data_IF_900547720394
#
_entry.id   IF_900547720394
#
_cell.length_a   1.000
_cell.length_b   1.000
_cell.length_c   1.000
_cell.angle_alpha   90.00
_cell.angle_beta   90.00
_cell.angle_gamma   90.00
#
_symmetry.space_group_name_H-M   'P 1'
#
loop_
_entity.id
_entity.type
_entity.pdbx_description
1 polymer ?
#
# COMPACT_ATOMS: atom_id res chain seq x y z
N UNK A 1 -44.55 0.84 25.21
CA UNK A 1 -43.02 0.66 25.00
C UNK A 1 -42.52 0.29 23.69
N UNK A 2 -41.94 1.47 22.73
CA UNK A 2 -41.53 1.31 21.39
C UNK A 2 -40.12 0.22 21.80
N UNK A 3 -39.54 -0.78 21.30
CA UNK A 3 -39.03 -1.53 21.51
C UNK A 3 -37.71 -0.61 21.46
N UNK A 4 -36.88 -0.52 22.06
CA UNK A 4 -35.64 -0.45 21.69
C UNK A 4 -34.88 -0.57 20.35
N UNK A 5 -34.11 -0.02 19.57
CA UNK A 5 -33.93 0.05 17.99
C UNK A 5 -32.89 -1.00 18.53
N UNK A 6 -32.65 -2.38 17.87
CA UNK A 6 -31.78 -3.54 17.58
C UNK A 6 -30.14 -2.84 17.23
N UNK A 7 -29.48 -2.90 18.46
CA UNK A 7 -28.14 -2.34 18.07
C UNK A 7 -27.36 -2.84 16.43
N UNK A 8 -26.46 -2.14 15.79
CA UNK A 8 -26.10 -2.57 14.33
C UNK A 8 -25.54 -3.48 14.65
N UNK A 9 -25.21 -4.42 13.87
CA UNK A 9 -24.54 -5.73 13.52
C UNK A 9 -23.25 -5.49 13.41
N UNK A 10 -22.78 -4.07 12.95
CA UNK A 10 -21.54 -4.10 12.63
C UNK A 10 -20.42 -3.03 14.18
N UNK A 11 -21.54 -2.77 15.05
CA UNK A 11 -21.09 -2.29 16.02
C UNK A 11 -20.86 -3.39 17.46
N UNK A 12 -21.86 -4.66 17.21
CA UNK A 12 -21.74 -5.95 17.76
C UNK A 12 -20.77 -6.50 17.85
N UNK A 13 -20.55 -6.37 16.48
CA UNK A 13 -19.15 -7.41 15.79
C UNK A 13 -18.20 -6.61 16.71
N UNK A 14 -17.67 -5.03 16.19
CA UNK A 14 -16.74 -4.22 16.81
C UNK A 14 -16.67 -3.97 18.04
N UNK A 15 -17.69 -4.77 19.11
CA UNK A 15 -17.21 -4.87 20.53
C UNK A 15 -16.95 -6.69 20.50
N UNK A 16 -17.31 -7.39 19.76
CA UNK A 16 -16.75 -8.65 20.16
C UNK A 16 -15.91 -9.04 20.82
N UNK A 17 -15.44 -9.63 21.55
CA UNK A 17 -14.34 -9.75 22.35
C UNK A 17 -13.66 -11.57 21.94
N UNK A 18 -12.43 -11.02 20.90
CA UNK A 18 -12.03 -12.36 20.31
C UNK A 18 -10.88 -12.98 21.17
N UNK A 19 -10.79 -14.28 21.66
CA UNK A 19 -10.08 -14.82 22.03
C UNK A 19 -9.07 -15.49 21.24
N UNK A 20 -7.95 -16.03 21.20
CA UNK A 20 -6.85 -17.14 20.28
C UNK A 20 -6.68 -18.29 20.94
N UNK A 21 -6.97 -19.36 20.33
CA UNK A 21 -6.37 -20.58 20.44
C UNK A 21 -4.75 -20.56 20.89
N UNK A 22 -4.36 -20.61 22.00
CA UNK A 22 -2.94 -20.42 22.24
C UNK A 22 -2.27 -21.86 21.28
N UNK A 23 -2.61 -22.42 20.60
CA UNK A 23 -2.12 -23.28 19.83
C UNK A 23 -2.08 -22.93 18.30
N UNK A 24 -3.15 -22.50 17.85
CA UNK A 24 -3.13 -22.72 16.10
C UNK A 24 -3.37 -20.93 16.07
N UNK A 25 -3.99 -19.98 16.79
CA UNK A 25 -3.31 -18.49 17.15
C UNK A 25 -4.76 -18.35 15.48
N UNK A 26 -5.83 -19.27 16.13
CA UNK A 26 -7.07 -18.69 15.08
C UNK A 26 -8.31 -18.08 16.39
N UNK A 27 -8.91 -17.29 16.35
CA UNK A 27 -10.02 -16.72 16.80
C UNK A 27 -11.03 -18.25 16.92
N UNK A 28 -11.15 -18.03 18.24
CA UNK A 28 -12.13 -18.67 18.55
C UNK A 28 -13.93 -18.20 19.32
N UNK A 29 -14.80 -18.93 18.51
CA UNK A 29 -16.07 -18.29 18.91
C UNK A 29 -16.63 -18.90 20.29
N UNK A 30 -16.70 -18.23 21.48
CA UNK A 30 -17.15 -18.81 22.46
C UNK A 30 -18.89 -18.52 22.47
N UNK A 31 -19.50 -17.78 21.67
CA UNK A 31 -20.75 -17.59 21.16
C UNK A 31 -21.14 -17.82 20.03
N UNK A 32 -21.84 -19.29 19.07
CA UNK A 32 -21.47 -19.19 17.88
C UNK A 32 -22.85 -18.63 17.54
N UNK A 33 -24.06 -18.53 18.33
CA UNK A 33 -25.58 -18.43 17.74
C UNK A 33 -25.45 -17.05 17.76
N UNK A 34 -24.85 -16.10 18.14
CA UNK A 34 -24.59 -15.12 18.75
C UNK A 34 -24.34 -14.29 16.75
N UNK A 35 -23.02 -14.89 16.38
CA UNK A 35 -21.81 -15.08 15.38
C UNK A 35 -23.24 -15.63 14.24
N UNK A 36 -24.23 -16.16 14.25
CA UNK A 36 -25.19 -15.97 13.24
C UNK A 36 -26.04 -15.35 12.85
N UNK A 37 -26.81 -15.37 14.47
CA UNK A 37 -27.72 -13.71 14.60
C UNK A 37 -26.82 -12.41 13.42
N UNK A 38 -25.82 -12.14 13.65
CA UNK A 38 -24.80 -10.98 13.54
C UNK A 38 -25.00 -11.04 11.92
N UNK A 39 -24.54 -12.24 11.63
CA UNK A 39 -24.46 -12.85 9.90
C UNK A 39 -25.68 -12.91 9.09
N UNK A 40 -26.95 -13.12 9.91
CA UNK A 40 -27.97 -12.75 9.25
C UNK A 40 -28.42 -11.44 9.43
N UNK A 41 -28.38 -10.81 10.11
CA UNK A 41 -28.10 -9.39 9.97
C UNK A 41 -27.38 -8.05 9.21
N UNK A 42 -26.12 -8.94 8.85
CA UNK A 42 -25.24 -7.99 7.83
C UNK A 42 -25.67 -8.55 6.36
N UNK A 43 -26.43 -10.43 6.57
CA UNK A 43 -26.89 -9.76 4.92
C UNK A 43 -28.11 -9.27 4.88
N UNK A 44 -29.30 -8.93 5.71
CA UNK A 44 -29.73 -8.13 5.82
C UNK A 44 -29.27 -6.73 4.97
N UNK A 45 -28.73 -6.06 6.25
CA UNK A 45 -28.23 -4.80 5.48
C UNK A 45 -27.45 -4.61 4.23
N UNK A 46 -26.91 -6.04 3.86
CA UNK A 46 -26.53 -6.14 2.35
C UNK A 46 -26.86 -6.02 1.02
N UNK A 47 -28.12 -6.40 1.35
CA UNK A 47 -29.70 -6.83 0.68
C UNK A 47 -29.92 -4.98 0.07
N UNK A 48 -29.55 -3.98 0.95
CA UNK A 48 -30.16 -2.70 1.02
C UNK A 48 -28.74 -2.06 0.52
N UNK A 49 -27.99 -2.50 0.67
CA UNK A 49 -26.73 -1.79 0.00
C UNK A 49 -26.80 -1.14 -1.06
N UNK A 50 -26.93 0.22 -1.68
CA UNK A 50 -26.45 0.83 -2.88
C UNK A 50 -25.14 1.37 -3.50
N UNK A 51 -24.27 1.34 -2.49
CA UNK A 51 -23.09 1.74 -3.20
C UNK A 51 -22.04 0.76 -2.79
N UNK A 52 -20.88 1.47 -3.14
CA UNK A 52 -19.55 0.04 -3.45
C UNK A 52 -18.72 0.34 -1.88
N UNK A 53 -18.58 1.06 -1.57
CA UNK A 53 -18.14 1.39 0.06
C UNK A 53 -19.25 0.72 1.31
N UNK A 54 -20.33 0.48 1.26
CA UNK A 54 -20.98 0.02 2.04
C UNK A 54 -21.38 -1.79 1.90
N UNK A 55 -20.85 -1.79 -0.26
CA UNK A 55 -20.67 -3.28 -0.20
C UNK A 55 -19.60 -4.28 0.14
N UNK A 56 -18.81 -3.36 0.40
CA UNK A 56 -17.55 -3.34 0.17
C UNK A 56 -16.67 -3.76 1.71
N UNK A 57 -17.55 -3.30 2.49
CA UNK A 57 -17.60 -2.81 4.23
C UNK A 57 -18.43 -4.51 4.77
N UNK A 58 -19.36 -4.51 4.26
CA UNK A 58 -20.49 -5.60 5.01
C UNK A 58 -20.26 -6.71 4.26
N UNK A 59 -19.90 -6.92 3.20
CA UNK A 59 -19.37 -8.51 2.54
C UNK A 59 -18.29 -8.40 3.27
N UNK A 60 -17.10 -7.63 3.40
CA UNK A 60 -15.79 -7.82 4.30
C UNK A 60 -16.05 -8.49 5.76
N UNK A 61 -17.08 -7.70 6.48
CA UNK A 61 -17.45 -7.69 7.82
C UNK A 61 -18.10 -9.99 7.97
N UNK A 62 -19.03 -9.63 6.63
CA UNK A 62 -20.06 -11.25 6.85
C UNK A 62 -18.27 -12.38 6.45
N UNK A 63 -17.78 -11.89 5.84
CA UNK A 63 -16.71 -12.89 5.49
C UNK A 63 -15.60 -13.12 7.12
N UNK A 64 -15.64 -12.47 7.94
CA UNK A 64 -15.00 -12.49 9.21
C UNK A 64 -15.83 -13.59 9.79
N UNK A 65 -17.11 -13.21 9.74
CA UNK A 65 -18.08 -14.04 10.73
C UNK A 65 -18.14 -15.66 10.18
N UNK A 66 -18.33 -15.94 8.87
CA UNK A 66 -18.45 -16.83 8.38
C UNK A 66 -17.14 -17.76 8.25
N UNK A 67 -16.43 -17.15 8.30
CA UNK A 67 -14.26 -17.74 8.43
C UNK A 67 -14.52 -18.07 10.18
N UNK A 68 -15.12 -17.67 10.97
CA UNK A 68 -14.90 -18.16 12.38
C UNK A 68 -15.97 -18.93 12.95
N UNK A 69 -17.03 -19.22 11.76
CA UNK A 69 -18.13 -20.11 11.71
C UNK A 69 -17.72 -21.43 11.12
N UNK A 70 -16.90 -21.59 10.50
CA UNK A 70 -15.69 -22.60 9.39
C UNK A 70 -16.80 -22.77 8.16
N UNK A 71 -17.39 -22.03 7.78
CA UNK A 71 -18.01 -21.51 6.24
C UNK A 71 -17.00 -21.11 5.85
N UNK A 72 -16.05 -21.32 5.51
CA UNK A 72 -14.91 -21.05 4.48
C UNK A 72 -14.86 -20.69 3.27
N UNK A 73 -15.79 -21.12 2.03
CA UNK A 73 -16.43 -21.32 0.96
C UNK A 73 -17.10 -20.08 0.81
N UNK A 74 -18.33 -19.81 1.81
CA UNK A 74 -18.70 -18.97 1.89
C UNK A 74 -17.98 -17.49 2.39
N UNK A 75 -17.25 -17.39 3.21
CA UNK A 75 -16.24 -16.59 3.50
C UNK A 75 -15.28 -16.20 2.44
N UNK A 76 -14.80 -17.49 1.39
CA UNK A 76 -14.11 -16.61 0.48
C UNK A 76 -14.89 -15.78 -0.13
N UNK A 77 -16.02 -16.11 -0.87
CA UNK A 77 -16.64 -15.74 -1.70
C UNK A 77 -16.85 -14.22 -1.60
N UNK A 78 -17.44 -13.84 -0.01
CA UNK A 78 -17.81 -12.54 0.27
C UNK A 78 -16.33 -11.72 0.38
N UNK A 79 -15.59 -12.39 0.57
CA UNK A 79 -14.12 -11.65 0.55
C UNK A 79 -13.79 -11.05 -0.42
N UNK A 80 -13.56 -11.92 -1.52
CA UNK A 80 -12.96 -11.74 -2.98
C UNK A 80 -14.13 -10.65 -3.28
N UNK A 81 -15.17 -10.95 -3.64
CA UNK A 81 -16.62 -9.46 -3.89
C UNK A 81 -16.11 -8.58 -2.99
N UNK A 82 -15.95 -8.30 -1.78
CA UNK A 82 -15.37 -7.52 -0.82
C UNK A 82 -14.45 -6.57 -1.67
N UNK A 83 -13.23 -7.49 -1.92
CA UNK A 83 -12.43 -6.49 -2.67
C UNK A 83 -12.67 -5.82 -3.69
N UNK A 84 -12.90 -6.64 -4.54
CA UNK A 84 -13.47 -5.60 -6.01
C UNK A 84 -13.87 -4.44 -5.58
N UNK A 85 -15.04 -4.57 -4.67
CA UNK A 85 -16.09 -3.61 -4.22
C UNK A 85 -15.01 -2.34 -3.51
N UNK A 86 -13.92 -2.76 -3.13
CA UNK A 86 -13.71 -1.83 -2.23
C UNK A 86 -11.99 -1.43 -3.28
N UNK A 87 -11.83 -1.88 -4.13
CA UNK A 87 -10.46 -1.58 -4.78
C UNK A 87 -11.34 -0.61 -6.04
N UNK A 88 -12.51 -0.81 -6.40
CA UNK A 88 -13.35 0.00 -6.92
C UNK A 88 -13.57 1.71 -6.52
N UNK A 89 -13.37 2.05 -5.00
CA UNK A 89 -13.60 2.81 -4.09
C UNK A 89 -11.97 3.48 -4.51
N UNK A 90 -11.29 3.19 -4.71
CA UNK A 90 -9.91 3.51 -4.58
C UNK A 90 -9.84 4.07 -3.13
N UNK A 91 -10.20 3.51 -2.21
CA UNK A 91 -9.68 4.11 -0.70
C UNK A 91 -8.52 3.24 -0.24
N UNK A 92 -7.11 3.09 0.15
CA UNK A 92 -6.33 2.38 0.30
C UNK A 92 -6.72 1.88 1.81
N UNK A 93 -7.13 2.31 2.79
CA UNK A 93 -7.67 1.95 4.06
C UNK A 93 -8.78 0.75 4.03
N UNK A 94 -9.65 1.08 2.75
CA UNK A 94 -10.75 0.27 3.05
C UNK A 94 -10.41 -1.19 2.11
N UNK A 95 -9.33 -0.82 0.65
CA UNK A 95 -8.78 -2.46 0.50
C UNK A 95 -7.88 -3.06 1.07
N UNK A 96 -6.74 -2.22 1.78
CA UNK A 96 -5.84 -3.20 3.04
C UNK A 96 -7.12 -3.50 3.66
N UNK A 97 -8.19 -3.51 4.44
CA UNK A 97 -9.10 -4.34 5.43
C UNK A 97 -9.59 -5.65 4.77
N UNK A 98 -10.18 -4.84 3.09
CA UNK A 98 -10.96 -6.20 2.84
C UNK A 98 -9.24 -7.43 2.31
N UNK A 99 -8.40 -6.81 1.51
CA UNK A 99 -7.04 -7.92 1.35
C UNK A 99 -6.96 -8.27 2.75
N UNK A 100 -6.83 -8.02 3.78
CA UNK A 100 -6.51 -8.39 5.21
C UNK A 100 -7.56 -9.94 5.27
N UNK A 101 -8.68 -9.38 5.51
CA UNK A 101 -9.86 -10.36 5.88
C UNK A 101 -9.97 -11.35 5.01
N UNK A 102 -9.80 -11.27 3.27
CA UNK A 102 -9.70 -12.35 2.68
C UNK A 102 -8.56 -13.16 3.09
N UNK A 103 -7.31 -12.59 2.91
CA UNK A 103 -5.96 -13.43 3.29
C UNK A 103 -6.22 -13.99 4.41
N UNK A 104 -7.00 -13.93 5.65
CA UNK A 104 -7.46 -14.74 7.08
C UNK A 104 -8.13 -16.18 6.30
N UNK A 105 -9.18 -15.53 5.55
CA UNK A 105 -10.03 -16.76 4.74
C UNK A 105 -9.24 -17.59 4.44
N UNK A 106 -8.31 -16.90 3.21
CA UNK A 106 -7.36 -18.09 2.71
C UNK A 106 -6.20 -19.05 3.91
N UNK A 107 -5.68 -18.21 4.52
CA UNK A 107 -5.08 -18.42 5.39
C UNK A 107 -5.59 -19.59 6.30
N UNK A 108 -6.87 -19.55 6.50
CA UNK A 108 -7.54 -20.84 7.31
C UNK A 108 -7.87 -22.03 6.80
N UNK A 109 -8.52 -21.62 5.21
CA UNK A 109 -8.36 -22.59 3.95
C UNK A 109 -6.99 -23.21 3.58
N UNK A 110 -5.68 -22.93 4.08
CA UNK A 110 -4.53 -23.36 3.68
C UNK A 110 -3.84 -22.99 2.44
N UNK A 111 -4.50 -22.02 1.72
CA UNK A 111 -3.97 -21.10 0.98
C UNK A 111 -3.26 -20.32 0.99
N UNK A 112 -1.71 -20.40 1.29
CA UNK A 112 -0.60 -20.03 2.19
C UNK A 112 -0.22 -18.56 1.32
N UNK A 113 0.05 -19.69 0.22
CA UNK A 113 0.50 -18.24 -0.63
C UNK A 113 0.29 -17.01 -1.37
N UNK A 114 -1.13 -17.01 -1.30
CA UNK A 114 -1.95 -16.34 -1.77
C UNK A 114 -2.39 -15.04 -0.41
N UNK A 115 -2.78 -16.03 0.91
CA UNK A 115 -2.52 -15.00 2.05
C UNK A 115 -1.18 -14.47 2.18
N UNK A 116 -0.05 -14.70 1.93
CA UNK A 116 0.68 -13.97 2.66
C UNK A 116 0.99 -12.79 1.05
N UNK A 117 0.62 -13.14 0.33
CA UNK A 117 0.92 -12.01 -1.13
C UNK A 117 -0.37 -11.02 -0.51
N UNK A 118 -1.03 -11.74 -0.15
CA UNK A 118 -2.49 -10.65 0.46
C UNK A 118 -2.12 -9.91 1.43
N UNK A 119 -1.94 -10.38 2.69
CA UNK A 119 -1.00 -9.46 3.51
C UNK A 119 0.07 -8.68 3.28
N UNK A 120 1.17 -8.75 2.08
CA UNK A 120 1.94 -7.81 2.00
C UNK A 120 1.51 -6.79 1.12
N UNK A 121 0.39 -6.81 0.47
CA UNK A 121 -0.07 -6.24 -0.22
C UNK A 121 -0.91 -4.96 0.40
N UNK A 122 -1.40 -5.85 1.20
CA UNK A 122 -2.42 -4.50 2.64
C UNK A 122 -1.44 -3.64 2.77
N UNK A 123 -0.43 -3.78 3.67
CA UNK A 123 0.76 -3.12 4.11
C UNK A 123 1.37 -2.19 3.92
N UNK A 124 0.82 -0.95 3.12
CA UNK A 124 1.16 0.26 2.62
C UNK A 124 1.83 0.82 4.12
N UNK A 125 2.66 1.50 3.72
CA UNK A 125 3.71 2.92 4.43
C UNK A 125 2.64 3.76 4.80
N UNK A 126 1.52 3.88 4.22
CA UNK A 126 0.76 5.54 4.59
C UNK A 126 -0.22 5.17 5.18
N UNK A 127 -0.42 3.82 5.86
CA UNK A 127 -1.90 3.09 6.33
C UNK A 127 -1.06 3.68 7.61
N UNK A 128 -2.29 3.84 8.97
CA UNK A 128 -2.10 4.19 10.23
C UNK A 128 -1.21 3.21 10.83
N UNK A 129 -0.70 3.54 11.76
CA UNK A 129 0.28 2.24 12.38
C UNK A 129 -0.32 1.69 13.06
N UNK A 130 -1.66 2.01 13.78
CA UNK A 130 -2.58 1.03 14.64
C UNK A 130 -3.12 -0.27 13.09
N UNK A 131 -3.44 0.36 11.93
CA UNK A 131 -3.72 -0.74 11.25
C UNK A 131 -2.66 -1.80 10.49
N UNK A 132 -1.29 -1.00 10.56
CA UNK A 132 0.07 -1.55 10.15
C UNK A 132 0.22 -2.67 11.44
N UNK A 133 0.17 -2.05 12.36
CA UNK A 133 0.51 -3.26 13.40
C UNK A 133 -0.19 -4.37 13.60
N UNK A 134 -1.58 -4.20 13.33
CA UNK A 134 -2.41 -5.46 12.87
C UNK A 134 -2.09 -6.53 11.85
N UNK A 135 -1.58 -5.76 10.53
CA UNK A 135 -1.26 -6.53 9.75
C UNK A 135 -0.34 -7.30 9.54
N UNK A 136 1.27 -6.66 10.41
CA UNK A 136 1.97 -7.63 10.99
C UNK A 136 1.90 -8.61 11.96
N UNK A 137 0.97 -8.29 12.57
CA UNK A 137 0.37 -9.32 13.89
C UNK A 137 -0.38 -10.50 13.03
N UNK A 138 -1.30 -10.46 11.94
CA UNK A 138 -1.94 -11.23 11.22
C UNK A 138 -0.82 -11.55 10.67
N UNK A 139 -0.07 -11.26 9.66
CA UNK A 139 0.88 -11.88 8.78
C UNK A 139 2.11 -12.90 9.24
N UNK A 140 2.59 -12.60 10.95
CA UNK A 140 2.89 -13.25 11.56
C UNK A 140 2.50 -14.70 11.63
N UNK A 141 0.74 -14.40 12.14
CA UNK A 141 0.13 -15.98 12.57
C UNK A 141 0.14 -16.80 11.21
N UNK A 142 0.05 -16.03 9.87
CA UNK A 142 0.04 -16.71 8.52
C UNK A 142 1.26 -17.85 8.77
N UNK A 143 2.40 -16.73 9.11
CA UNK A 143 4.09 -17.49 9.21
C UNK A 143 4.18 -19.02 9.66
N UNK A 144 3.14 -18.24 11.53
CA UNK A 144 3.12 -19.44 12.42
C UNK A 144 2.66 -20.45 11.64
N UNK A 145 1.50 -20.78 11.24
CA UNK A 145 0.65 -21.73 10.69
C UNK A 145 1.92 -22.88 9.32
N UNK A 146 2.54 -22.20 9.16
CA UNK A 146 3.39 -22.57 8.29
C UNK A 146 4.91 -23.07 8.51
N UNK A 147 5.01 -22.65 9.78
CA UNK A 147 6.26 -23.20 10.46
C UNK A 147 7.54 -22.02 10.44
N UNK A 148 7.28 -21.38 9.43
CA UNK A 148 8.31 -19.97 9.33
C UNK A 148 8.36 -19.12 10.30
N UNK A 149 8.87 -19.61 11.42
CA UNK A 149 8.91 -19.12 12.94
C UNK A 149 10.16 -17.51 12.76
N UNK A 150 11.09 -17.68 12.30
CA UNK A 150 12.19 -16.34 12.53
C UNK A 150 10.98 -15.25 11.65
N UNK A 151 10.47 -15.56 10.39
CA UNK A 151 9.58 -14.54 9.67
C UNK A 151 8.25 -14.34 10.54
N UNK A 152 7.86 -15.32 11.53
CA UNK A 152 6.98 -14.84 12.30
C UNK A 152 7.00 -14.06 13.47
N UNK A 153 8.78 -14.05 13.97
CA UNK A 153 9.01 -13.03 14.69
C UNK A 153 9.20 -11.67 14.66
N UNK A 154 9.97 -11.87 13.64
CA UNK A 154 10.17 -10.50 12.76
C UNK A 154 8.88 -9.50 12.34
N UNK A 155 7.97 -10.35 12.14
CA UNK A 155 6.13 -9.56 11.81
C UNK A 155 5.97 -8.72 13.13
N UNK A 156 6.18 -9.93 14.60
CA UNK A 156 5.83 -9.59 16.02
C UNK A 156 6.44 -8.32 16.28
N UNK A 157 7.45 -8.63 16.25
CA UNK A 157 8.60 -7.03 16.44
C UNK A 157 8.35 -6.20 15.92
N UNK A 158 8.18 -6.17 14.30
CA UNK A 158 7.12 -4.90 13.43
C UNK A 158 6.30 -4.37 13.64
N UNK A 159 5.09 -5.28 14.11
CA UNK A 159 3.93 -4.82 15.36
C UNK A 159 3.93 -3.91 16.46
N UNK A 160 4.78 -4.46 17.10
CA UNK A 160 5.06 -3.99 18.29
C UNK A 160 6.39 -2.22 18.66
N UNK A 161 7.35 -2.55 17.46
CA UNK A 161 7.65 -1.15 17.00
C UNK A 161 6.97 -0.07 16.47
N UNK A 162 5.62 -0.76 15.91
CA UNK A 162 4.74 0.43 15.52
C UNK A 162 3.47 0.64 16.74
N UNK A 163 3.47 0.18 17.11
CA UNK A 163 2.40 0.55 18.16
C UNK A 163 2.52 -0.09 19.80
N UNK A 164 3.40 -1.37 20.24
CA UNK A 164 3.66 -1.99 21.58
C UNK A 164 3.62 -1.63 23.06
N UNK A 165 3.54 -0.01 22.93
CA UNK A 165 3.73 1.10 24.57
C UNK A 165 2.66 1.40 24.40
N UNK A 166 1.47 1.45 23.01
CA UNK A 166 0.26 2.19 22.88
C UNK A 166 -0.49 1.57 22.98
N UNK A 167 -0.84 -0.17 22.83
CA UNK A 167 -1.60 -0.64 22.43
C UNK A 167 -1.79 -1.80 23.58
N UNK A 168 -2.14 -1.93 24.55
CA UNK A 168 -2.05 -3.28 25.52
C UNK A 168 -2.69 -4.26 24.95
N UNK A 169 -3.56 -4.57 23.79
CA UNK A 169 -4.70 -5.57 23.71
C UNK A 169 -3.77 -5.77 22.63
N UNK A 170 -2.76 -5.36 22.04
CA UNK A 170 -2.11 -5.63 20.71
C UNK A 170 -0.91 -6.60 21.47
N UNK A 171 -0.57 -5.94 22.73
CA UNK A 171 0.99 -6.55 23.29
C UNK A 171 0.44 -7.77 23.89
N UNK A 172 -1.12 -7.74 24.31
CA UNK A 172 -1.55 -9.44 24.52
C UNK A 172 -1.79 -10.51 23.78
N UNK A 173 -2.25 -10.18 22.77
CA UNK A 173 -2.17 -11.22 21.56
C UNK A 173 -0.62 -11.61 20.48
N UNK A 174 0.27 -9.95 20.31
CA UNK A 174 1.67 -10.40 20.08
C UNK A 174 2.25 -11.63 21.77
N UNK A 175 1.88 -11.47 22.31
CA UNK A 175 2.42 -11.93 23.68
C UNK A 175 2.09 -13.43 23.39
N UNK A 176 1.01 -14.09 23.29
CA UNK A 176 0.19 -15.38 23.06
C UNK A 176 0.68 -16.21 21.53
N UNK A 177 0.96 -15.08 20.50
CA UNK A 177 1.85 -15.39 19.08
C UNK A 177 3.20 -16.07 19.87
N UNK A 178 3.72 -15.18 20.23
CA UNK A 178 5.09 -15.40 20.88
C UNK A 178 5.51 -16.76 22.06
N UNK A 179 4.62 -17.14 23.02
CA UNK A 179 4.35 -18.43 23.35
C UNK A 179 4.97 -19.40 23.07
N UNK A 180 3.50 -19.62 21.50
CA UNK A 180 3.03 -20.46 20.71
C UNK A 180 4.36 -20.58 19.81
N UNK A 181 5.14 -19.83 19.65
CA UNK A 181 5.92 -19.79 18.43
C UNK A 181 7.26 -20.41 19.18
N UNK A 182 7.32 -19.98 20.73
CA UNK A 182 8.56 -20.58 21.63
C UNK A 182 8.46 -21.96 22.18
N UNK A 183 6.96 -22.49 21.93
CA UNK A 183 6.61 -23.64 22.32
C UNK A 183 7.01 -25.01 20.87
N UNK A 184 6.31 -24.05 19.50
CA UNK A 184 6.90 -25.09 18.66
C UNK A 184 8.62 -25.26 18.08
N UNK A 185 8.90 -24.08 18.48
CA UNK A 185 10.52 -24.34 18.18
C UNK A 185 11.36 -24.77 19.20
N UNK A 186 10.62 -25.15 19.93
CA UNK A 186 11.50 -26.34 20.53
C UNK A 186 11.74 -27.56 20.48
N UNK A 187 10.05 -27.90 19.80
CA UNK A 187 9.79 -29.41 19.43
C UNK A 187 10.68 -29.47 18.05
N UNK A 188 10.42 -28.22 17.39
CA UNK A 188 10.32 -28.66 15.64
C UNK A 188 11.68 -27.67 15.29
N UNK A 189 12.33 -26.81 15.65
CA UNK A 189 13.00 -25.66 15.28
C UNK A 189 12.56 -24.46 14.73
N UNK A 190 13.33 -23.39 14.38
CA UNK A 190 13.02 -22.44 13.77
C UNK A 190 12.28 -22.51 12.33
N UNK A 191 12.17 -23.29 11.44
CA UNK A 191 11.99 -23.45 10.44
C UNK A 191 13.27 -22.59 9.20
N UNK A 192 12.82 -22.38 7.71
CA UNK A 192 13.70 -21.48 7.14
C UNK A 192 13.91 -20.19 7.30
N UNK A 193 14.82 -19.27 7.00
CA UNK A 193 15.18 -18.08 6.60
C UNK A 193 14.26 -17.76 6.31
N UNK A 194 13.70 -16.43 6.96
CA UNK A 194 12.79 -15.29 6.06
C UNK A 194 13.24 -14.81 4.65
N UNK A 195 11.72 -15.12 3.99
CA UNK A 195 11.77 -14.91 2.73
C UNK A 195 11.59 -13.32 2.37
N UNK A 196 12.31 -12.89 1.58
CA UNK A 196 12.46 -11.48 1.16
C UNK A 196 10.73 -11.03 0.32
N UNK A 197 10.62 -9.76 0.34
CA UNK A 197 9.85 -8.66 -0.52
C UNK A 197 8.93 -9.36 -1.46
N UNK A 198 10.46 -9.39 -2.46
CA UNK A 198 10.15 -9.72 -4.12
C UNK A 198 10.32 -11.59 -3.93
N UNK A 199 10.45 -12.37 -3.18
CA UNK A 199 9.82 -13.64 -2.93
C UNK A 199 8.46 -13.92 -2.58
N UNK A 200 7.62 -12.89 -2.00
CA UNK A 200 6.44 -13.17 -1.53
C UNK A 200 5.71 -12.60 -2.18
N UNK A 201 5.72 -11.51 -2.97
CA UNK A 201 5.44 -10.87 -3.96
C UNK A 201 5.67 -11.64 -5.92
N UNK A 202 6.84 -12.82 -5.55
CA UNK A 202 6.72 -13.74 -6.65
C UNK A 202 7.29 -12.40 -8.27
N UNK A 203 7.81 -11.61 -7.62
CA UNK A 203 8.66 -11.06 -8.26
C UNK A 203 10.17 -11.60 -8.90
N UNK A 204 9.81 -11.78 -10.32
CA UNK A 204 11.38 -12.68 -10.86
C UNK A 204 12.29 -12.17 -10.37
N UNK A 205 13.61 -12.61 -10.08
CA UNK A 205 14.51 -12.03 -9.32
C UNK A 205 15.25 -11.69 -10.34
N UNK A 206 15.26 -10.93 -10.93
CA UNK A 206 16.18 -10.05 -11.91
C UNK A 206 17.37 -9.85 -11.75
N UNK A 207 18.22 -9.88 -12.96
CA UNK A 207 19.90 -9.57 -12.33
C UNK A 207 20.71 -8.47 -11.41
N UNK A 208 21.29 -8.92 -11.34
CA UNK A 208 21.59 -7.01 -10.56
C UNK A 208 23.08 -6.42 -10.92
N UNK A 209 23.13 -5.40 -11.18
CA UNK A 209 24.74 -4.95 -11.26
C UNK A 209 25.67 -5.64 -10.34
N UNK A 210 26.42 -6.42 -11.40
CA UNK A 210 28.24 -6.66 -10.82
C UNK A 210 29.39 -5.68 -11.41
N UNK A 211 30.29 -5.34 -10.48
CA UNK A 211 31.22 -4.77 -11.30
C UNK A 211 32.74 -6.14 -11.59
N UNK A 212 32.84 -6.25 -12.14
CA UNK A 212 33.89 -7.03 -12.61
C UNK A 212 35.49 -6.07 -11.76
N UNK A 213 36.59 -6.55 -10.93
CA UNK A 213 37.21 -6.00 -10.46
C UNK A 213 38.48 -5.87 -11.30
N UNK A 214 38.52 -6.25 -12.41
CA UNK A 214 39.88 -5.90 -13.10
C UNK A 214 40.01 -4.99 -14.02
N UNK A 215 38.23 -4.80 -15.07
CA UNK A 215 37.98 -3.21 -15.70
C UNK A 215 37.31 -2.15 -15.21
N UNK A 216 36.96 -2.81 -14.38
CA UNK A 216 36.06 -1.18 -13.45
C UNK A 216 34.84 -1.22 -14.37
N UNK A 217 34.46 -2.29 -15.10
CA UNK A 217 32.57 -2.53 -16.21
C UNK A 217 32.15 -2.92 -15.44
N UNK A 218 30.81 -2.40 -16.02
CA UNK A 218 29.53 -3.62 -15.65
C UNK A 218 29.20 -5.00 -16.05
N UNK A 219 28.53 -5.85 -15.19
CA UNK A 219 27.79 -6.74 -15.79
C UNK A 219 26.46 -6.65 -15.41
N UNK A 220 25.92 -7.80 -14.97
CA UNK A 220 24.55 -8.35 -13.97
C UNK A 220 25.18 -9.82 -14.04
N UNK A 221 24.55 -10.00 -12.53
CA UNK A 221 25.31 -11.22 -12.30
C UNK A 221 23.87 -11.76 -11.65
N UNK A 222 23.45 -13.19 -11.36
CA UNK A 222 22.45 -13.90 -10.58
C UNK A 222 22.27 -13.59 -9.23
N UNK A 223 21.58 -14.24 -8.54
CA UNK A 223 21.01 -15.14 -6.90
C UNK A 223 21.90 -15.70 -6.79
N UNK A 224 22.87 -16.42 -7.27
CA UNK A 224 24.31 -16.94 -6.69
C UNK A 224 25.67 -16.50 -6.86
N UNK A 225 25.25 -15.23 -7.80
CA UNK A 225 26.26 -14.06 -7.50
C UNK A 225 27.08 -14.32 -9.22
N UNK A 226 26.73 -15.25 -9.97
CA UNK A 226 27.68 -15.83 -11.16
C UNK A 226 26.97 -14.62 -12.49
N UNK A 227 27.94 -14.33 -12.82
CA UNK A 227 27.58 -13.30 -14.04
C UNK A 227 27.21 -13.82 -14.90
N UNK A 228 25.45 -13.19 -14.94
CA UNK A 228 24.86 -14.22 -16.29
C UNK A 228 25.08 -12.92 -17.30
N UNK A 229 25.06 -11.48 -17.13
CA UNK A 229 25.55 -10.92 -18.32
C UNK A 229 26.80 -10.67 -17.79
N UNK A 230 28.13 -10.49 -19.13
CA UNK A 230 29.17 -10.05 -19.07
C UNK A 230 29.37 -8.94 -18.69
N UNK A 231 30.77 -8.42 -17.52
CA UNK A 231 30.72 -7.09 -17.56
C UNK A 231 31.33 -6.14 -19.20
N UNK A 232 30.82 -5.21 -19.55
CA UNK A 232 30.71 -4.68 -20.90
C UNK A 232 30.28 -3.16 -20.73
N UNK A 233 30.05 -2.76 -19.68
CA UNK A 233 29.17 -1.26 -19.85
C UNK A 233 29.75 -0.75 -18.82
N UNK A 234 29.57 0.59 -19.09
CA UNK A 234 30.56 1.52 -18.51
C UNK A 234 29.19 2.13 -17.60
N UNK A 235 28.54 1.98 -17.56
CA UNK A 235 27.20 2.16 -16.86
C UNK A 235 26.22 1.21 -16.44
N UNK A 236 25.43 0.84 -15.64
CA UNK A 236 24.22 -0.06 -15.47
C UNK A 236 23.70 0.12 -14.32
N UNK A 237 22.34 -0.07 -14.72
CA UNK A 237 20.88 0.96 -14.27
C UNK A 237 20.82 -1.00 -13.32
N UNK A 238 19.56 -1.07 -12.33
CA UNK A 238 19.07 -2.23 -11.90
C UNK A 238 18.13 -2.62 -12.75
N UNK A 239 17.89 -3.83 -13.09
CA UNK A 239 16.45 -3.83 -13.85
C UNK A 239 15.49 -3.57 -13.06
N UNK A 240 14.27 -3.37 -14.10
CA UNK A 240 12.89 -2.99 -13.14
C UNK A 240 12.38 -3.61 -14.67
N UNK A 241 11.21 -4.16 -14.35
CA UNK A 241 10.09 -4.78 -14.93
C UNK A 241 11.18 -5.47 -16.17
N UNK A 242 11.99 -6.48 -15.61
CA UNK A 242 12.61 -7.02 -16.62
C UNK A 242 13.14 -6.25 -17.76
N UNK A 243 13.34 -5.01 -17.18
CA UNK A 243 14.95 -4.44 -18.55
C UNK A 243 14.97 -3.28 -17.36
N UNK A 244 16.44 -3.31 -18.57
CA UNK A 244 17.51 -2.52 -17.87
C UNK A 244 18.29 -1.26 -18.61
N UNK A 245 18.59 -0.56 -18.45
CA UNK A 245 19.10 0.79 -18.89
C UNK A 245 20.82 0.79 -18.95
N UNK A 246 21.54 0.74 -20.02
CA UNK A 246 22.88 0.42 -19.59
C UNK A 246 23.89 1.55 -20.69
N UNK A 247 24.67 1.84 -20.27
CA UNK A 247 25.72 3.08 -20.92
C UNK A 247 27.44 1.76 -21.79
N UNK A 248 27.45 1.53 -22.81
CA UNK A 248 28.97 1.42 -23.38
C UNK A 248 29.92 1.95 -23.16
N UNK A 249 31.16 1.78 -22.85
CA UNK A 249 32.10 2.72 -22.84
C UNK A 249 32.90 3.81 -23.92
N UNK A 250 32.45 3.12 -25.29
CA UNK A 250 32.34 4.06 -26.53
C UNK A 250 31.77 4.94 -26.97
N UNK A 251 30.68 4.77 -26.01
CA UNK A 251 29.23 6.02 -26.71
C UNK A 251 28.92 6.48 -24.60
N UNK A 252 28.00 8.00 -25.53
CA UNK A 252 27.45 8.65 -24.08
C UNK A 252 26.18 8.45 -24.03
N UNK A 253 25.40 7.45 -25.05
CA UNK A 253 23.92 7.38 -24.86
C UNK A 253 23.78 5.59 -24.33
N UNK A 254 22.15 6.23 -23.39
CA UNK A 254 22.07 5.01 -23.27
C UNK A 254 21.03 4.05 -23.94
N UNK A 255 21.07 2.88 -23.81
CA UNK A 255 20.52 1.48 -24.43
C UNK A 255 19.72 0.56 -23.72
N UNK A 256 19.25 0.26 -24.00
CA UNK A 256 18.20 -0.64 -23.18
C UNK A 256 18.66 -2.30 -23.29
N UNK A 257 18.17 -3.23 -22.21
CA UNK A 257 18.90 -4.48 -22.41
C UNK A 257 17.69 -5.37 -21.34
N UNK A 258 17.37 -6.32 -22.10
CA UNK A 258 16.88 -7.79 -21.17
C UNK A 258 17.54 -8.35 -20.22
N UNK A 259 17.48 -9.37 -19.80
CA UNK A 259 17.99 -10.07 -18.82
C UNK A 259 18.91 -10.86 -18.61
N UNK A 260 19.43 -11.17 -20.36
CA UNK A 260 20.23 -12.18 -20.75
C UNK A 260 21.16 -11.64 -21.60
N UNK A 261 21.21 -9.99 -21.36
CA UNK A 261 21.99 -8.90 -22.12
C UNK A 261 21.88 -8.63 -23.11
N UNK A 262 20.39 -9.37 -24.18
CA UNK A 262 20.14 -8.84 -25.71
C UNK A 262 19.76 -7.47 -25.42
N UNK A 263 20.62 -6.69 -26.69
CA UNK A 263 20.12 -5.20 -26.80
C UNK A 263 18.71 -5.47 -27.47
N UNK A 264 17.75 -4.78 -26.71
CA UNK A 264 16.62 -4.40 -27.22
C UNK A 264 15.97 -3.35 -27.74
N UNK A 265 16.69 -1.88 -26.89
CA UNK A 265 17.20 -0.67 -27.99
C UNK A 265 18.47 -0.22 -27.72
N UNK A 266 19.10 -0.16 -29.33
CA UNK A 266 20.19 0.60 -29.56
C UNK A 266 20.40 1.73 -28.64
N UNK A 267 21.85 2.38 -28.48
CA UNK A 267 22.09 3.48 -28.06
C UNK A 267 21.90 4.28 -28.73
N UNK A 268 20.51 5.37 -27.90
CA UNK A 268 20.22 6.22 -28.57
C UNK A 268 19.63 7.83 -27.29
N UNK A 269 19.57 7.38 -26.51
CA UNK A 269 19.19 8.37 -25.50
C UNK A 269 20.31 9.06 -24.54
N UNK A 270 20.55 10.44 -24.47
CA UNK A 270 21.07 10.83 -23.37
C UNK A 270 21.08 10.45 -22.05
N UNK A 271 19.72 10.61 -21.47
CA UNK A 271 19.46 9.80 -19.81
C UNK A 271 18.04 9.22 -20.15
N UNK A 272 18.36 8.05 -19.35
CA UNK A 272 17.20 7.54 -19.05
C UNK A 272 16.70 6.94 -17.49
N UNK A 273 15.62 7.23 -17.66
CA UNK A 273 15.14 6.75 -16.04
C UNK A 273 14.42 5.21 -16.04
N UNK A 274 14.75 4.02 -15.17
CA UNK A 274 14.11 2.70 -15.12
C UNK A 274 12.54 2.35 -15.41
N UNK A 275 12.27 1.60 -15.94
CA UNK A 275 10.62 1.42 -15.99
C UNK A 275 10.03 1.15 -15.14
N UNK A 276 8.97 2.02 -15.12
CA UNK A 276 7.41 2.24 -14.22
C UNK A 276 6.54 2.01 -14.53
N UNK A 277 5.59 0.83 -14.81
CA UNK A 277 4.37 0.43 -15.13
C UNK A 277 4.35 0.31 -16.82
N UNK A 278 5.20 -0.28 -17.32
CA UNK A 278 5.60 -0.32 -18.83
C UNK A 278 6.08 0.77 -19.50
N UNK A 279 6.89 1.84 -18.75
CA UNK A 279 7.28 3.19 -19.42
C UNK A 279 8.27 2.97 -18.74
N UNK A 280 9.10 4.09 -19.67
CA UNK A 280 10.53 4.85 -19.13
C UNK A 280 10.93 6.34 -19.59
N UNK A 281 11.36 6.95 -18.89
CA UNK A 281 11.37 8.31 -18.66
C UNK A 281 12.77 8.48 -19.68
N UNK A 282 12.75 9.23 -20.54
CA UNK A 282 14.08 9.41 -21.44
C UNK A 282 14.54 10.63 -21.87
N UNK A 283 16.08 11.05 -22.10
CA UNK A 283 15.96 12.34 -22.78
C UNK A 283 16.84 11.76 -24.20
N UNK A 284 16.52 12.18 -25.59
CA UNK A 284 17.06 12.19 -26.65
C UNK A 284 17.99 12.81 -27.11
N UNK A 285 17.32 14.65 -26.47
CA UNK A 285 18.48 15.33 -27.27
C UNK A 285 17.48 17.09 -26.14
N UNK A 286 17.97 18.15 -26.84
CA UNK A 286 17.55 19.68 -25.78
C UNK A 286 16.13 19.40 -25.42
N UNK A 287 15.08 18.82 -26.04
CA UNK A 287 13.78 18.90 -26.11
C UNK A 287 13.24 18.64 -24.96
N UNK A 288 13.98 17.97 -23.74
CA UNK A 288 13.57 17.70 -22.45
C UNK A 288 12.95 15.94 -22.29
N UNK A 289 12.33 15.73 -21.13
CA UNK A 289 11.86 14.80 -20.88
C UNK A 289 10.52 13.78 -21.88
N UNK A 290 10.64 12.42 -21.94
CA UNK A 290 9.55 12.23 -22.80
C UNK A 290 9.85 10.90 -22.14
N UNK A 291 8.55 10.00 -22.50
CA UNK A 291 8.55 8.77 -21.80
C UNK A 291 8.27 7.77 -23.34
N UNK A 292 8.95 6.56 -23.28
CA UNK A 292 8.86 5.22 -24.05
C UNK A 292 8.27 4.42 -23.68
N UNK A 293 7.94 3.29 -24.40
CA UNK A 293 7.67 1.77 -23.97
C UNK A 293 8.70 0.98 -24.11
N UNK A 294 8.47 -0.55 -23.98
CA UNK A 294 9.44 -1.76 -24.10
C UNK A 294 10.29 -1.28 -25.31
N UNK A 295 9.42 -1.04 -26.18
CA UNK A 295 10.20 -0.86 -27.74
C UNK A 295 10.72 -0.10 -28.52
N UNK A 296 10.51 1.19 -27.10
CA UNK A 296 10.84 2.65 -27.90
C UNK A 296 10.05 3.55 -28.36
N UNK A 297 8.77 2.86 -28.53
CA UNK A 297 8.26 3.89 -29.26
C UNK A 297 7.74 5.37 -28.11
N UNK A 298 7.91 6.24 -28.77
CA UNK A 298 6.96 7.41 -27.62
C UNK A 298 5.75 7.31 -27.29
N UNK A 299 5.21 7.34 -26.11
CA UNK A 299 4.11 7.20 -25.59
C UNK A 299 3.82 8.82 -25.28
N UNK A 300 4.16 9.01 -24.38
CA UNK A 300 4.51 10.74 -23.65
C UNK A 300 5.71 11.54 -24.64
N UNK A 301 4.89 12.55 -25.29
CA UNK A 301 5.76 13.29 -26.07
C UNK A 301 6.51 14.34 -25.08
N UNK A 302 7.44 14.50 -25.64
CA UNK A 302 8.83 15.59 -25.44
C UNK A 302 8.09 16.93 -24.79
N UNK A 303 8.71 17.60 -23.77
CA UNK A 303 8.94 18.77 -23.75
C UNK A 303 8.64 19.44 -22.00
N UNK A 304 9.15 18.44 -21.32
CA UNK A 304 8.93 18.28 -19.46
C UNK A 304 10.65 18.54 -18.82
N UNK A 305 11.07 19.76 -18.24
CA UNK A 305 12.14 19.90 -18.00
C UNK A 305 12.37 18.67 -16.67
N UNK A 306 11.19 18.21 -16.02
CA UNK A 306 11.49 17.28 -14.77
C UNK A 306 10.08 16.06 -14.53
N UNK A 307 10.55 15.07 -14.43
CA UNK A 307 9.71 13.69 -14.46
C UNK A 307 9.72 13.14 -13.04
N UNK A 308 8.87 12.50 -12.64
CA UNK A 308 8.94 11.38 -11.55
C UNK A 308 8.39 9.80 -12.04
N UNK A 309 8.59 8.70 -11.66
CA UNK A 309 8.23 7.71 -11.89
C UNK A 309 6.57 7.77 -12.27
N UNK A 310 6.15 6.49 -13.23
CA UNK A 310 4.55 6.64 -13.24
C UNK A 310 4.03 5.72 -12.16
N UNK A 311 2.99 5.76 -11.11
CA UNK A 311 2.59 5.31 -10.00
C UNK A 311 1.01 5.57 -10.26
N UNK A 312 0.24 3.84 -10.08
CA UNK A 312 -0.72 3.86 -10.29
C UNK A 312 -1.84 4.66 -11.40
N UNK A 313 -0.63 4.43 -12.52
CA UNK A 313 -1.43 5.30 -13.87
C UNK A 313 -0.72 6.53 -14.30
N UNK A 314 -0.29 7.05 -13.16
CA UNK A 314 0.02 8.34 -13.29
C UNK A 314 1.39 9.06 -12.85
N UNK A 315 2.26 10.14 -13.56
CA UNK A 315 3.63 10.60 -13.42
C UNK A 315 3.26 12.10 -12.99
N UNK A 316 3.75 12.89 -12.41
CA UNK A 316 3.72 13.98 -11.85
C UNK A 316 5.21 14.98 -12.54
N UNK A 317 4.82 15.76 -13.45
CA UNK A 317 5.33 16.35 -14.41
C UNK A 317 5.83 17.94 -14.16
N UNK A 318 6.97 17.88 -14.50
CA UNK A 318 7.02 19.76 -14.72
C UNK A 318 7.37 20.30 -15.83
N UNK A 319 6.90 21.29 -16.48
CA UNK A 319 7.09 22.46 -17.48
C UNK A 319 7.29 23.76 -16.86
N UNK A 320 5.80 24.45 -17.11
CA UNK A 320 6.00 26.01 -16.84
C UNK A 320 5.73 25.96 -15.18
N UNK A 321 4.96 24.58 -14.79
CA UNK A 321 4.72 24.50 -13.19
C UNK A 321 4.42 22.91 -13.25
N UNK A 322 4.64 22.08 -11.76
CA UNK A 322 4.20 20.78 -11.67
C UNK A 322 2.86 20.95 -12.19
N UNK A 323 2.58 19.62 -12.59
CA UNK A 323 1.45 18.73 -13.17
C UNK A 323 1.67 17.48 -13.11
N UNK A 324 0.36 16.94 -13.55
CA UNK A 324 0.71 15.05 -13.99
C UNK A 324 -0.24 14.66 -15.54
N UNK A 325 0.76 13.64 -15.69
CA UNK A 325 0.35 13.10 -17.10
C UNK A 325 -0.23 11.48 -16.67
N UNK A 326 -0.93 10.80 -16.98
CA UNK A 326 -1.82 9.62 -17.54
C UNK A 326 -0.29 8.69 -18.51
N UNK A 327 -0.91 7.38 -18.39
CA UNK A 327 0.36 6.49 -18.92
C UNK A 327 -0.25 6.29 -20.57
N UNK A 328 -1.12 7.82 -21.24
CA UNK A 328 -0.94 7.68 -22.50
C UNK A 328 -0.64 8.66 -22.96
N UNK A 329 -0.38 9.53 -21.98
CA UNK A 329 0.48 10.69 -22.11
C UNK A 329 -0.56 12.33 -22.39
N UNK A 330 -1.81 12.10 -21.94
CA UNK A 330 -3.18 13.69 -21.75
C UNK A 330 -2.31 13.61 -20.27
N UNK A 331 -2.42 15.33 -20.01
CA UNK A 331 -2.11 15.85 -18.86
C UNK A 331 -3.41 16.10 -18.02
N UNK A 332 -3.32 14.91 -16.91
CA UNK A 332 -4.76 15.23 -16.07
C UNK A 332 -4.29 15.79 -15.17
N UNK A 333 -3.14 16.88 -14.95
CA UNK A 333 -3.04 17.79 -13.75
C UNK A 333 -2.57 18.62 -14.32
N UNK A 334 -3.14 20.02 -14.75
CA UNK A 334 -2.65 20.95 -15.41
C UNK A 334 -0.89 21.60 -14.52
N UNK A 335 -0.02 21.94 -15.83
CA UNK A 335 1.00 21.91 -15.14
C UNK A 335 1.28 23.51 -14.89
N UNK A 336 0.65 24.02 -13.50
CA UNK A 336 0.90 25.22 -13.02
C UNK A 336 1.50 25.57 -11.73
N UNK A 337 1.36 24.45 -10.52
CA UNK A 337 1.84 24.39 -9.67
C UNK A 337 2.98 24.37 -8.98
N UNK A 338 3.47 25.09 -8.36
CA UNK A 338 4.44 25.73 -7.69
C UNK A 338 5.18 24.42 -7.08
N UNK A 339 4.33 23.38 -6.31
CA UNK A 339 5.28 22.49 -5.44
C UNK A 339 3.98 21.35 -5.90
N UNK A 340 4.44 20.11 -5.72
CA UNK A 340 3.75 18.69 -6.24
C UNK A 340 4.56 17.16 -5.55
N UNK A 341 3.84 17.69 -3.32
CA UNK A 341 4.51 17.36 -3.23
C UNK A 341 3.37 16.77 -2.01
N UNK A 342 3.05 15.61 -1.63
CA UNK A 342 2.51 14.87 -0.68
C UNK A 342 2.63 14.50 0.82
N UNK A 343 2.16 15.45 1.39
CA UNK A 343 2.67 15.51 3.00
C UNK A 343 1.57 14.63 3.43
N UNK A 344 2.43 13.31 4.39
CA UNK A 344 1.45 12.48 5.07
C UNK A 344 1.61 12.91 6.51
N UNK A 345 0.78 12.61 7.39
CA UNK A 345 0.65 12.91 8.57
C UNK A 345 1.85 12.04 9.34
N UNK A 346 2.38 12.27 10.40
CA UNK A 346 3.82 11.63 11.20
C UNK A 346 5.34 12.00 9.94
N UNK A 347 5.00 13.32 9.37
CA UNK A 347 6.32 13.70 8.49
C UNK A 347 6.53 13.29 7.73
N UNK A 348 6.45 12.28 7.07
CA UNK A 348 6.36 11.33 5.89
C UNK A 348 6.17 12.46 4.51
N UNK A 349 7.15 12.08 3.40
CA UNK A 349 6.64 12.72 2.46
C UNK A 349 6.89 11.77 1.03
N UNK A 350 5.76 12.25 0.23
CA UNK A 350 5.42 11.43 -0.81
C UNK A 350 5.53 12.36 -2.21
N UNK A 351 6.87 12.32 -2.94
CA UNK A 351 6.91 12.60 -4.19
C UNK A 351 5.87 12.39 -5.18
N UNK A 352 4.87 13.06 -4.91
CA UNK A 352 4.03 13.12 -6.01
C UNK A 352 2.53 12.52 -5.31
N UNK A 353 1.59 11.74 -6.12
CA UNK A 353 0.59 10.95 -5.83
C UNK A 353 0.73 9.55 -4.49
N UNK A 354 -0.02 9.91 -3.89
CA UNK A 354 -0.49 8.64 -2.70
C UNK A 354 -1.03 7.13 -3.33
N UNK A 355 -0.76 6.53 -2.79
CA UNK A 355 -1.27 5.01 -2.92
C UNK A 355 -2.98 5.12 -2.92
N UNK A 356 -3.56 6.21 -2.88
CA UNK A 356 -5.13 6.45 -2.72
C UNK A 356 -5.32 7.43 -3.89
N UNK A 357 -3.87 8.26 -4.26
CA UNK A 357 -3.84 8.42 -5.46
C UNK A 357 -4.59 10.28 -5.38
N UNK A 358 -4.27 10.81 -4.12
CA UNK A 358 -4.12 11.77 -3.98
C UNK A 358 -2.67 12.58 -3.92
N UNK A 359 -2.73 13.76 -4.27
CA UNK A 359 -1.35 14.76 -4.23
C UNK A 359 -1.88 16.23 -3.61
N UNK A 360 -1.24 16.54 -2.62
CA UNK A 360 -0.55 17.80 -2.38
C UNK A 360 -0.24 18.51 -3.14
N UNK A 361 -1.13 20.06 -3.16
CA UNK A 361 -0.44 20.41 -4.43
C UNK A 361 0.00 22.10 -3.87
N UNK A 362 0.93 22.73 -4.68
CA UNK A 362 1.00 24.08 -3.99
C UNK A 362 0.77 25.30 -5.05
N UNK A 363 0.01 26.26 -4.68
CA UNK A 363 0.10 27.80 -5.55
C UNK A 363 0.49 29.10 -4.86
N UNK A 364 1.02 29.40 -4.67
CA UNK A 364 1.47 30.36 -4.29
C UNK A 364 1.82 30.72 -2.58
N UNK A 365 2.09 29.33 -2.01
CA UNK A 365 2.67 29.28 -0.81
C UNK A 365 1.09 28.91 -0.49
N UNK A 366 -0.39 28.42 -0.91
CA UNK A 366 -1.43 28.07 -0.56
C UNK A 366 -0.89 26.17 -1.11
N UNK A 367 -1.71 25.52 -0.11
CA UNK A 367 -1.74 24.19 -0.38
C UNK A 367 -3.06 23.47 -0.53
N UNK A 368 -3.48 22.68 -1.58
CA UNK A 368 -4.76 22.28 -1.82
C UNK A 368 -4.42 20.51 -1.98
N UNK A 369 -5.69 19.75 -2.27
CA UNK A 369 -5.71 18.28 -2.39
C UNK A 369 -5.86 18.40 -4.47
N UNK A 370 -5.60 17.32 -5.14
CA UNK A 370 -6.11 17.03 -6.54
C UNK A 370 -5.51 15.24 -6.15
N UNK A 371 -6.75 14.91 -7.42
CA UNK A 371 -6.87 13.47 -7.03
C UNK A 371 -6.01 13.46 -8.96
N UNK A 372 -5.78 11.80 -8.96
CA UNK A 372 -5.16 11.44 -10.43
C UNK A 372 -5.98 11.93 -11.28
N UNK A 373 -7.40 12.45 -11.43
CA UNK A 373 -8.13 12.61 -12.53
C UNK A 373 -7.95 14.27 -13.10
N UNK A 374 -6.80 14.96 -11.78
CA UNK A 374 -6.77 16.47 -12.00
C UNK A 374 -8.37 17.42 -11.15
N UNK A 375 -8.99 16.42 -10.73
CA UNK A 375 -10.11 16.92 -9.44
C UNK A 375 -9.33 17.90 -7.91
N UNK A 376 -9.81 18.98 -8.08
CA UNK A 376 -9.26 19.29 -6.97
C UNK A 376 -10.33 19.30 -5.96
N UNK A 377 -9.72 18.62 -5.04
CA UNK A 377 -10.69 18.11 -3.95
C UNK A 377 -10.73 19.28 -2.93
N UNK A 378 -9.40 19.74 -2.73
CA UNK A 378 -8.96 21.07 -1.83
C UNK A 378 -8.76 22.01 -2.32
N UNK A 379 -9.16 23.08 -2.89
CA UNK A 379 -8.70 24.36 -3.03
C UNK A 379 -7.50 24.24 -2.37
N UNK A 380 -6.34 25.10 -3.16
CA UNK A 380 -5.05 26.01 -2.56
C UNK A 380 -5.75 26.61 -1.52
N UNK A 381 -5.68 26.46 -0.70
CA UNK A 381 -5.99 27.55 0.51
C UNK A 381 -5.45 27.63 1.62
N UNK A 382 -4.77 26.77 2.13
CA UNK A 382 -4.26 26.21 3.74
C UNK A 382 -3.12 26.71 3.43
N UNK A 383 -2.29 27.38 4.39
CA UNK A 383 -0.45 27.10 4.52
C UNK A 383 -0.08 26.04 4.60
N UNK A 384 -0.89 25.25 5.44
CA UNK A 384 -0.53 23.62 5.30
C UNK A 384 -1.47 22.81 5.67
N UNK A 385 -1.34 21.75 4.40
CA UNK A 385 -1.82 19.94 4.51
C UNK A 385 -1.54 19.26 4.67
N UNK A 386 -2.25 18.14 5.30
CA UNK A 386 -1.61 16.82 4.83
C UNK A 386 -2.70 16.11 5.13
N UNK A 387 -2.49 14.75 4.13
CA UNK A 387 -3.27 13.45 4.27
C UNK A 387 -3.18 12.41 5.29
N UNK A 388 -4.44 12.60 5.60
CA UNK A 388 -4.37 11.37 6.44
C UNK A 388 -6.03 10.51 6.06
N UNK A 389 -5.85 9.25 5.94
CA UNK A 389 -6.33 8.04 5.71
C UNK A 389 -7.92 8.56 5.45
N UNK A 390 -8.62 8.98 6.25
CA UNK A 390 -9.97 9.38 6.53
C UNK A 390 -10.17 11.13 6.45
N UNK A 391 -9.39 12.02 6.30
CA UNK A 391 -9.24 12.99 6.35
C UNK A 391 -8.40 13.64 5.46
N UNK A 392 -8.56 15.39 5.74
CA UNK A 392 -7.55 16.10 5.32
C UNK A 392 -6.80 17.18 6.85
N UNK A 393 -5.84 17.21 7.37
CA UNK A 393 -6.08 18.01 8.04
C UNK A 393 -5.48 19.43 7.75
N UNK A 394 -5.88 20.07 7.83
CA UNK A 394 -5.55 21.57 7.58
C UNK A 394 -5.41 23.04 8.19
N UNK A 395 -4.75 23.79 8.13
CA UNK A 395 -3.96 25.27 8.94
C UNK A 395 -5.14 26.18 8.41
N UNK A 396 -5.91 27.35 9.29
CA UNK A 396 -6.25 28.21 8.78
C UNK A 396 -4.75 29.73 8.72
N UNK A 397 -5.53 30.45 8.49
CA UNK A 397 -4.67 31.99 8.51
C UNK A 397 -3.65 32.35 9.56
N UNK A 398 -4.74 31.49 10.90
CA UNK A 398 -3.75 31.69 12.19
C UNK A 398 -3.31 30.69 13.00
N UNK A 399 -2.56 29.76 12.01
CA UNK A 399 -1.64 28.49 11.83
C UNK A 399 -2.38 27.37 13.23
N UNK A 400 -3.66 27.75 13.04
CA UNK A 400 -4.73 26.76 14.00
C UNK A 400 -5.02 25.37 13.02
N UNK A 401 -4.92 24.15 13.49
CA UNK A 401 -5.35 23.08 12.99
C UNK A 401 -6.70 22.57 12.98
N UNK A 402 -7.61 22.04 11.88
CA UNK A 402 -8.44 21.43 11.99
C UNK A 402 -8.54 20.30 10.84
N UNK A 403 -9.94 19.74 10.55
CA UNK A 403 -9.96 18.64 9.59
C UNK A 403 -11.12 18.90 8.58
N UNK A 404 -10.86 18.25 7.00
CA UNK A 404 -11.62 18.32 6.17
C UNK A 404 -12.14 16.85 6.20
N UNK A 405 -13.70 16.80 5.90
CA UNK A 405 -13.52 14.90 5.38
C UNK A 405 -12.91 14.72 4.24
N UNK A 406 -13.11 13.36 3.45
CA UNK A 406 -12.43 13.32 2.24
C UNK A 406 -13.39 13.84 0.89
N UNK A 407 -14.09 14.88 1.22
CA UNK A 407 -14.64 15.58 -0.24
C UNK A 407 -14.46 16.94 -0.26
N UNK A 408 -13.29 17.64 0.75
CA UNK A 408 -12.64 19.06 1.35
C UNK A 408 -13.98 19.86 1.85
N UNK A 409 -14.72 18.91 2.77
CA UNK A 409 -15.80 19.65 3.46
C UNK A 409 -15.54 20.04 4.83
N UNK A 410 -15.68 21.14 6.05
CA UNK A 410 -15.21 20.83 6.99
C UNK A 410 -15.84 19.96 7.86
N UNK A 411 -14.67 19.13 8.78
CA UNK A 411 -15.37 18.16 9.78
C UNK A 411 -14.85 18.23 11.45
N UNK A 412 -13.56 18.88 11.26
CA UNK A 412 -13.45 19.68 12.82
C UNK A 412 -13.36 21.30 12.28
N UNK A 413 -13.54 21.81 13.16
CA UNK A 413 -12.90 23.43 13.17
C UNK A 413 -11.24 23.70 13.28
N UNK A 414 -10.95 24.36 12.84
CA UNK A 414 -9.41 24.72 13.00
C UNK A 414 -9.23 25.59 14.43
N UNK A 415 -9.22 25.01 15.10
CA UNK A 415 -9.14 25.34 16.93
C UNK A 415 -7.88 24.86 17.50
N UNK A 416 -6.91 23.80 16.86
CA UNK A 416 -5.59 23.05 17.62
C UNK A 416 -4.59 23.28 16.96
N UNK A 417 -3.61 24.05 17.94
CA UNK A 417 -2.02 24.48 17.85
C UNK A 417 -1.42 23.25 17.23
N UNK A 418 -1.90 21.82 17.14
CA UNK A 418 -0.76 20.99 16.75
C UNK A 418 -1.55 20.01 16.10
N UNK A 419 -1.31 19.30 14.62
CA UNK A 419 -2.14 18.38 14.35
C UNK A 419 -2.66 17.19 14.99
N UNK A 420 -1.99 16.31 15.76
CA UNK A 420 -2.01 15.16 17.07
C UNK A 420 -3.51 15.55 17.66
N UNK A 421 -3.63 16.78 17.80
CA UNK A 421 -5.07 16.93 18.76
C UNK A 421 -6.34 16.57 17.83
N UNK A 422 -6.16 17.10 16.28
CA UNK A 422 -6.82 16.59 15.29
C UNK A 422 -7.60 15.51 14.90
N UNK A 423 -6.14 14.62 14.64
CA UNK A 423 -5.98 13.14 14.96
C UNK A 423 -6.78 12.58 15.89
N UNK A 424 -6.60 12.86 17.43
CA UNK A 424 -6.94 12.76 18.51
C UNK A 424 -8.81 12.16 18.73
N UNK A 425 -8.70 13.45 17.63
CA UNK A 425 -10.50 13.55 17.87
C UNK A 425 -11.01 13.06 16.33
N UNK A 426 -10.23 12.72 15.24
CA UNK A 426 -10.63 11.80 14.24
C UNK A 426 -10.64 10.52 14.85
N UNK A 427 -10.10 9.90 15.62
CA UNK A 427 -9.98 8.64 16.18
C UNK A 427 -10.88 8.51 16.99
N UNK A 428 -11.42 9.64 17.75
CA UNK A 428 -12.75 9.24 18.59
C UNK A 428 -14.00 9.75 17.56
N UNK A 429 -13.93 9.78 16.73
CA UNK A 429 -15.27 10.39 15.83
C UNK A 429 -15.46 9.02 15.32
N UNK A 430 -14.11 8.08 14.51
CA UNK A 430 -14.12 7.12 14.06
C UNK A 430 -14.85 6.13 15.06
N UNK A 431 -14.89 6.02 16.64
CA UNK A 431 -15.67 5.51 17.56
C UNK A 431 -15.68 3.86 17.57
N UNK A 432 -15.48 3.43 16.47
CA UNK A 432 -14.89 1.86 16.72
C UNK A 432 -14.12 1.71 16.17
N UNK A 433 -13.08 0.12 15.81
CA UNK A 433 -11.92 -0.14 15.22
C UNK A 433 -10.84 -0.36 15.58
N UNK A 434 -10.23 -1.06 16.84
CA UNK A 434 -9.47 -1.65 16.35
C UNK A 434 -10.32 -2.99 15.20
N UNK A 435 -9.88 -3.11 13.90
CA UNK A 435 -10.82 -3.48 12.55
C UNK A 435 -10.45 -5.02 13.46
N UNK A 436 -11.70 -5.53 13.17
CA UNK A 436 -12.26 -6.42 13.04
C UNK A 436 -11.63 -7.16 12.22
N UNK A 437 -10.39 -8.24 12.30
CA UNK A 437 -9.76 -8.24 10.90
C UNK A 437 -9.73 -9.83 11.09
#
# INVERSE_FOLDING_TARGET
MVPEPAADPEQVLAGYRWQLDPTTLREVADEPDELRTIRERLTDKLASALDNRSRARLLSLRAVVSRVLGDLDEALDDGRMALTYAEATGELRRTALAQARLAHVLRWRGDFAEADRLFAEANSAELPDRLRAALHEHAARSCYDQGRLIEACHHFERALDLRGEGDPELLARVRVGLDALAARAAERGFGPYPRGWDEVLERDRSPVPARDGGQGLWGYADGEGDLVVPARYAEAQPFSEGLAWVRGPQTDRWSLIGPTGETVIEPSYLAARPFSEGLAWVVRDESGWLAVDSTGEVVVPPGFAEVRPFRKGVAAVRREGWGAVDRTGQIVVPTRYHGFHTALVGGRYIDGFTDEGLAVVDLAGRKGVVDRTGQVIVSPAHPALFIHPVAFLATNGGGRWGALDRRGRPLIDPVFHHPDKVIAEIEALLTDASPVL
#
